data_IF_078218474345
#
_entry.id   IF_078218474345
#
_cell.length_a   1.000
_cell.length_b   1.000
_cell.length_c   1.000
_cell.angle_alpha   90.00
_cell.angle_beta   90.00
_cell.angle_gamma   90.00
#
_symmetry.space_group_name_H-M   'P 1'
#
loop_
_entity.id
_entity.type
_entity.pdbx_description
1 polymer ?
#
# COMPACT_ATOMS: atom_id res chain seq x y z
N UNK A 1 20.10 9.70 4.36
CA UNK A 1 19.38 9.84 5.04
C UNK A 1 18.40 8.68 5.38
N UNK A 2 17.77 8.23 5.86
CA UNK A 2 16.92 6.93 6.39
C UNK A 2 15.38 7.66 5.79
N UNK A 3 14.55 7.26 5.39
CA UNK A 3 13.13 7.45 5.22
C UNK A 3 12.08 7.13 6.66
N UNK A 4 11.72 8.53 7.02
CA UNK A 4 11.13 8.53 8.45
C UNK A 4 9.86 7.82 8.35
N UNK A 5 9.33 7.47 7.14
CA UNK A 5 8.48 6.49 6.89
C UNK A 5 8.64 5.01 6.84
N UNK A 6 9.60 4.41 6.57
CA UNK A 6 9.97 3.10 6.57
C UNK A 6 9.31 2.13 7.61
N UNK A 7 9.83 2.47 9.33
CA UNK A 7 8.80 1.85 9.56
C UNK A 7 7.41 1.83 9.97
N UNK A 8 7.07 2.77 9.96
CA UNK A 8 5.34 2.86 9.05
C UNK A 8 4.59 2.69 8.53
N UNK A 9 5.45 2.22 7.23
CA UNK A 9 4.97 1.49 6.40
C UNK A 9 5.76 -0.01 6.33
N UNK A 10 6.84 -0.63 6.80
CA UNK A 10 6.83 -1.73 7.08
C UNK A 10 5.57 -2.55 7.69
N UNK A 11 5.30 -1.39 9.21
CA UNK A 11 4.09 -2.15 9.84
C UNK A 11 2.90 -1.89 8.97
N UNK A 12 2.63 -0.59 8.30
CA UNK A 12 1.26 -1.23 7.64
C UNK A 12 1.65 -2.01 6.65
N UNK A 13 2.74 -2.45 6.08
CA UNK A 13 2.40 -3.57 5.20
C UNK A 13 2.45 -4.87 5.52
N UNK A 14 3.25 -5.12 6.79
CA UNK A 14 2.84 -6.41 7.57
C UNK A 14 1.50 -6.50 7.69
N UNK A 15 0.69 -5.47 8.47
CA UNK A 15 -0.77 -5.51 9.38
C UNK A 15 -1.38 -6.10 8.07
N UNK A 16 -1.18 -5.33 6.94
CA UNK A 16 -1.86 -5.65 5.57
C UNK A 16 -1.81 -7.29 4.84
N UNK A 17 -0.58 -7.49 5.10
CA UNK A 17 -0.38 -8.95 4.77
C UNK A 17 -1.05 -9.83 5.60
N UNK A 18 -1.21 -9.78 6.90
CA UNK A 18 -1.71 -10.62 7.72
C UNK A 18 -2.82 -10.71 7.61
N UNK A 19 -3.71 -9.48 7.51
CA UNK A 19 -5.54 -9.47 6.98
C UNK A 19 -5.68 -10.00 5.98
N UNK A 20 -4.60 -9.73 4.68
CA UNK A 20 -4.79 -10.50 3.25
C UNK A 20 -4.82 -12.26 4.07
N UNK A 21 -4.15 -12.52 4.49
CA UNK A 21 -3.26 -14.12 4.85
C UNK A 21 -4.90 -14.57 5.60
N UNK A 22 -5.28 -14.17 6.08
CA UNK A 22 -6.44 -14.27 6.84
C UNK A 22 -7.84 -14.60 5.88
N UNK A 23 -8.44 -14.03 4.96
CA UNK A 23 -9.04 -13.75 4.32
C UNK A 23 -8.68 -15.44 3.12
N UNK A 24 -9.15 -16.73 3.43
CA UNK A 24 -9.62 -17.28 2.71
C UNK A 24 -9.21 -17.63 0.99
N UNK A 25 -9.98 -16.45 0.79
CA UNK A 25 -10.93 -16.32 -0.96
C UNK A 25 -9.34 -15.62 -1.34
N UNK A 26 -8.55 -14.80 -0.32
CA UNK A 26 -7.73 -13.99 -1.21
C UNK A 26 -6.31 -14.62 -1.50
N UNK A 27 -6.12 -15.34 -2.82
CA UNK A 27 -5.33 -16.31 -3.11
C UNK A 27 -3.64 -15.27 -3.86
N UNK A 28 -3.07 -14.49 -3.10
CA UNK A 28 -2.26 -14.01 -3.27
C UNK A 28 -1.14 -14.50 -3.56
N UNK A 29 -0.82 -14.19 -4.92
CA UNK A 29 0.59 -15.16 -5.60
C UNK A 29 1.54 -14.61 -5.17
N UNK A 30 1.78 -13.44 -5.20
CA UNK A 30 3.49 -12.71 -4.92
C UNK A 30 3.26 -11.44 -4.66
N UNK A 31 3.92 -11.27 -3.24
CA UNK A 31 4.33 -10.23 -2.62
C UNK A 31 6.14 -9.68 -2.86
N UNK A 32 5.87 -8.72 -3.07
CA UNK A 32 7.55 -7.90 -3.23
C UNK A 32 7.26 -6.68 -2.37
N UNK A 33 8.40 -6.89 -1.07
CA UNK A 33 8.34 -5.63 -0.09
C UNK A 33 9.73 -5.26 -0.51
N UNK A 34 9.68 -3.61 -1.38
CA UNK A 34 10.97 -3.04 -1.18
C UNK A 34 10.68 -1.50 -0.37
N UNK A 35 11.40 -0.91 0.33
CA UNK A 35 12.39 0.30 1.30
C UNK A 35 10.76 0.97 1.59
N UNK A 36 10.20 1.17 0.33
CA UNK A 36 9.23 2.08 0.05
C UNK A 36 7.84 1.95 -0.82
N UNK A 37 8.08 0.73 -1.18
CA UNK A 37 6.93 -0.29 -2.16
C UNK A 37 6.58 -1.52 -1.80
N UNK A 38 5.29 -2.20 -1.83
CA UNK A 38 5.38 -3.42 -1.82
C UNK A 38 4.07 -3.34 -2.70
N UNK A 39 4.29 -4.31 -3.59
CA UNK A 39 2.88 -4.68 -4.35
C UNK A 39 2.59 -6.06 -4.09
N UNK A 40 0.98 -6.72 -4.36
CA UNK A 40 0.67 -7.58 -3.82
C UNK A 40 -0.09 -8.08 -5.46
N UNK A 41 0.39 -9.16 -5.74
CA UNK A 41 -0.08 -9.77 -7.00
C UNK A 41 -1.35 -10.98 -6.55
N UNK A 42 -2.50 -10.64 -7.19
CA UNK A 42 -3.54 -12.08 -6.92
C UNK A 42 -3.80 -12.69 -8.11
N UNK A 43 -4.45 -13.43 -7.78
CA UNK A 43 -4.88 -14.83 -8.74
C UNK A 43 -6.08 -14.31 -9.43
N UNK A 44 -7.03 -12.99 -9.09
CA UNK A 44 -8.36 -12.59 -9.67
C UNK A 44 -8.19 -11.23 -9.32
N UNK A 45 -8.65 -10.21 -10.26
CA UNK A 45 -9.31 -8.76 -10.04
C UNK A 45 -10.34 -9.08 -9.09
N UNK A 46 -11.35 -9.66 -8.81
CA UNK A 46 -12.23 -9.65 -7.91
C UNK A 46 -11.62 -9.66 -6.37
N UNK A 47 -10.66 -10.04 -6.32
CA UNK A 47 -9.57 -10.23 -5.23
C UNK A 47 -8.55 -8.46 -4.79
N UNK A 48 -8.28 -7.82 -5.83
CA UNK A 48 -7.59 -7.04 -5.87
C UNK A 48 -8.34 -5.48 -5.05
N UNK A 49 -9.98 -5.98 -5.73
CA UNK A 49 -10.99 -5.17 -5.34
C UNK A 49 -11.59 -5.18 -3.72
N UNK A 50 -11.12 -6.38 -2.98
CA UNK A 50 -11.10 -6.60 -2.10
C UNK A 50 -9.80 -6.60 -0.84
N UNK A 51 -8.75 -6.64 -1.30
CA UNK A 51 -7.55 -6.39 -0.83
C UNK A 51 -7.26 -5.03 -0.52
N UNK A 52 -8.09 -4.29 -1.83
CA UNK A 52 -7.64 -2.48 -1.65
C UNK A 52 -8.78 -2.23 -0.52
N UNK A 53 -10.23 -2.74 -0.29
CA UNK A 53 -10.90 -2.30 0.64
C UNK A 53 -10.40 -2.35 2.45
N UNK A 54 -9.29 -3.62 2.47
CA UNK A 54 -9.02 -4.01 3.57
C UNK A 54 -7.63 -2.91 3.96
N UNK A 55 -6.48 -2.57 2.79
CA UNK A 55 -5.78 -1.59 2.95
C UNK A 55 -6.63 -0.43 3.05
N UNK A 56 -7.15 0.31 2.54
CA UNK A 56 -8.19 1.60 3.04
C UNK A 56 -8.74 1.32 4.36
N UNK A 57 -9.15 0.43 5.12
CA UNK A 57 -9.37 -0.02 6.24
C UNK A 57 -8.27 0.49 7.65
N UNK A 58 -7.00 -0.02 7.00
CA UNK A 58 -5.44 -0.03 7.89
C UNK A 58 -5.11 0.94 7.83
N UNK A 59 -5.59 1.77 7.24
CA UNK A 59 -4.60 3.27 7.10
C UNK A 59 -5.92 4.22 7.54
N UNK A 60 -5.83 4.57 9.04
CA UNK A 60 -6.09 5.28 9.55
C UNK A 60 -6.65 6.95 8.97
N UNK A 61 -8.07 6.73 9.08
CA UNK A 61 -8.61 7.97 8.60
C UNK A 61 -8.50 9.44 8.96
N UNK A 62 -7.31 9.42 9.79
CA UNK A 62 -6.46 10.96 9.73
C UNK A 62 -5.00 11.04 9.24
N UNK A 63 -4.59 10.46 8.34
CA UNK A 63 -3.08 10.69 8.07
C UNK A 63 -3.11 9.82 6.93
N UNK A 64 -3.45 9.15 6.37
CA UNK A 64 -2.94 8.70 4.37
C UNK A 64 -4.24 9.35 3.75
N UNK A 65 -4.02 10.19 3.81
CA UNK A 65 -5.27 11.00 2.61
C UNK A 65 -4.86 10.56 1.25
N UNK A 66 -5.72 10.11 0.64
CA UNK A 66 -5.74 9.96 -0.83
C UNK A 66 -5.71 11.55 -1.59
N UNK A 67 -5.31 12.31 -0.83
CA UNK A 67 -5.53 14.01 -1.35
C UNK A 67 -4.15 14.37 -1.45
N UNK A 68 -3.71 14.59 -2.48
CA UNK A 68 -3.55 16.33 -2.99
C UNK A 68 -2.65 17.02 -2.27
N UNK A 69 -2.97 17.34 -1.20
CA UNK A 69 -2.04 18.58 -0.39
C UNK A 69 -1.23 17.83 1.03
N UNK A 70 -0.52 16.55 1.15
CA UNK A 70 0.22 15.86 2.38
C UNK A 70 1.64 15.88 1.73
N UNK A 71 2.50 16.58 2.85
CA UNK A 71 4.35 16.69 2.66
C UNK A 71 4.41 15.36 2.63
N UNK A 72 4.16 14.14 2.94
CA UNK A 72 4.44 12.60 3.13
C UNK A 72 3.11 11.30 3.43
N UNK A 73 2.71 10.76 2.93
CA UNK A 73 1.94 9.47 3.33
C UNK A 73 2.52 7.93 2.55
N UNK A 74 1.57 7.32 2.57
CA UNK A 74 1.01 5.87 2.34
C UNK A 74 -0.16 5.74 1.42
N UNK A 75 0.72 5.55 -0.05
CA UNK A 75 -0.57 5.60 -1.07
C UNK A 75 -0.99 4.27 -1.37
N UNK A 76 -2.03 3.65 -1.41
CA UNK A 76 -2.56 2.32 -2.30
C UNK A 76 -3.01 2.57 -3.54
N UNK A 77 -2.80 1.87 -4.58
CA UNK A 77 -3.31 2.03 -6.09
C UNK A 77 -3.83 0.62 -6.56
N UNK A 78 -4.02 0.31 -7.75
CA UNK A 78 -4.80 -0.77 -8.40
C UNK A 78 -3.81 -0.92 -9.81
N UNK A 79 -3.42 -1.68 -10.20
CA UNK A 79 -2.44 -1.82 -11.80
C UNK A 79 -2.59 -3.31 -12.29
N UNK A 80 -2.73 -3.66 -12.94
CA UNK A 80 -2.16 -4.95 -13.87
C UNK A 80 -2.98 -5.97 -12.55
N UNK A 81 -3.91 -6.35 -12.31
CA UNK A 81 -4.41 -6.85 -10.97
C UNK A 81 -3.42 -7.05 -9.86
N UNK A 82 -2.95 -5.92 -9.53
CA UNK A 82 -1.97 -6.11 -8.52
C UNK A 82 -2.19 -4.86 -7.65
N UNK A 83 -2.05 -5.10 -6.22
CA UNK A 83 -2.24 -3.93 -4.85
C UNK A 83 -1.17 -3.52 -4.91
N UNK A 84 -0.55 -2.38 -5.14
CA UNK A 84 0.46 -1.56 -5.01
C UNK A 84 0.19 -0.61 -4.02
N UNK A 85 1.46 -0.53 -3.31
CA UNK A 85 1.54 0.13 -2.20
C UNK A 85 2.76 1.03 -1.90
N UNK A 86 2.69 2.34 -1.75
CA UNK A 86 4.12 3.25 -1.63
C UNK A 86 3.98 4.30 -0.71
N UNK A 87 5.04 4.20 0.12
CA UNK A 87 5.40 5.45 0.81
C UNK A 87 6.32 6.46 0.09
N UNK A 88 5.86 7.88 -0.17
CA UNK A 88 5.97 8.84 -0.69
C UNK A 88 6.36 10.16 0.11
N UNK A 89 7.09 10.78 0.02
CA UNK A 89 7.21 12.35 0.68
C UNK A 89 7.58 12.87 -0.18
N UNK A 90 7.02 13.87 -0.01
CA UNK A 90 6.36 15.05 -1.32
C UNK A 90 7.30 16.66 -0.48
N UNK A 91 8.03 17.14 -1.78
CA UNK A 91 7.51 17.39 -3.01
C UNK A 91 8.88 16.16 -3.86
N UNK A 92 7.89 15.59 -4.87
CA UNK A 92 8.77 15.41 -6.06
C UNK A 92 8.29 16.96 -7.04
N UNK A 93 9.49 17.64 -6.44
CA UNK A 93 9.46 18.77 -7.79
C UNK A 93 9.65 18.15 -9.35
N UNK A 94 8.62 17.88 -9.65
CA UNK A 94 8.55 18.07 -11.43
C UNK A 94 9.05 19.10 -11.59
N UNK A 95 10.52 19.50 -11.44
CA UNK A 95 11.41 20.77 -12.37
C UNK A 95 10.34 20.34 -13.83
N UNK A 96 9.67 21.41 -14.04
CA UNK A 96 9.51 21.58 -15.65
C UNK A 96 11.24 21.67 -16.60
#
# INVERSE_FOLDING_TARGET
MPNPLQPKFASFVNNLHSELEQQPELKIIKIIKKEQHAFFEFTEAKHVGEAIKIAKKLLPHKGLNLSTNGKKGIAVSIENNRLHVHAYIEPFNRTT
#
